data_IF_791509960475
#
_entry.id   IF_791509960475
#
_cell.length_a   1.000
_cell.length_b   1.000
_cell.length_c   1.000
_cell.angle_alpha   90.00
_cell.angle_beta   90.00
_cell.angle_gamma   90.00
#
_symmetry.space_group_name_H-M   'P 1'
#
loop_
_entity.id
_entity.type
_entity.pdbx_description
1 polymer ?
#
# COMPACT_ATOMS: atom_id res chain seq x y z
N UNK A 1 5.39 -0.68 8.48
CA UNK A 1 5.28 -1.94 9.70
C UNK A 1 6.46 -2.68 9.56
N UNK A 2 7.15 -3.01 8.14
CA UNK A 2 8.13 -4.14 7.99
C UNK A 2 9.47 -3.68 8.48
N UNK A 3 10.00 -2.75 8.86
CA UNK A 3 11.25 -2.45 8.73
C UNK A 3 11.79 -2.76 10.15
N UNK A 4 11.16 -1.98 11.31
CA UNK A 4 11.67 -2.87 12.77
C UNK A 4 11.70 -4.13 12.73
N UNK A 5 10.79 -5.00 11.81
CA UNK A 5 10.58 -6.31 12.40
C UNK A 5 12.00 -7.04 11.97
N UNK A 6 12.33 -6.62 10.63
CA UNK A 6 13.74 -7.30 9.87
C UNK A 6 14.72 -6.75 10.76
N UNK A 7 14.75 -5.26 11.27
CA UNK A 7 16.27 -4.88 11.91
C UNK A 7 16.22 -5.62 13.42
N UNK A 8 15.26 -6.06 14.25
CA UNK A 8 14.73 -6.38 15.28
C UNK A 8 15.62 -8.05 15.15
N UNK A 9 14.99 -8.63 14.12
CA UNK A 9 15.64 -10.04 13.43
C UNK A 9 17.15 -10.03 12.92
N UNK A 10 17.91 -8.83 12.97
CA UNK A 10 19.57 -8.64 12.50
C UNK A 10 18.76 -8.42 11.04
N UNK A 11 18.18 -8.45 10.41
CA UNK A 11 18.14 -7.90 8.81
C UNK A 11 18.54 -6.68 8.43
N UNK A 12 18.85 -6.26 7.25
CA UNK A 12 19.06 -5.34 6.83
C UNK A 12 18.12 -5.10 5.40
N UNK A 13 17.26 -3.83 6.26
CA UNK A 13 16.35 -3.38 5.04
C UNK A 13 17.03 -2.69 3.48
N UNK A 14 17.12 -3.00 2.34
CA UNK A 14 17.31 -2.17 1.20
C UNK A 14 15.78 -1.93 0.81
N UNK A 15 15.94 -0.22 0.57
CA UNK A 15 15.08 0.55 -0.12
C UNK A 15 15.59 0.30 -1.79
N UNK A 16 14.32 -0.01 -2.57
CA UNK A 16 14.24 0.36 -3.88
C UNK A 16 13.37 1.83 -4.18
N UNK A 17 14.00 3.24 -5.08
CA UNK A 17 13.09 4.20 -5.02
C UNK A 17 13.17 3.79 -6.32
N UNK A 18 11.44 4.00 -6.38
CA UNK A 18 10.49 3.47 -7.58
C UNK A 18 10.27 5.19 -7.99
N UNK A 19 10.38 6.27 -7.22
CA UNK A 19 9.78 7.16 -7.76
C UNK A 19 9.85 8.08 -9.01
N UNK A 20 11.05 7.84 -9.42
CA UNK A 20 10.96 7.76 -11.53
C UNK A 20 10.69 6.98 -12.11
N UNK A 21 9.76 5.96 -11.83
CA UNK A 21 9.20 4.69 -12.63
C UNK A 21 7.82 4.98 -12.12
N UNK A 22 6.87 5.98 -11.46
CA UNK A 22 5.64 5.92 -11.42
C UNK A 22 5.36 5.30 -9.98
N UNK A 23 6.32 5.28 -8.71
CA UNK A 23 6.53 4.26 -7.91
C UNK A 23 6.08 2.86 -8.03
N UNK A 24 6.50 2.33 -9.53
CA UNK A 24 6.11 1.03 -10.24
C UNK A 24 7.72 0.49 -9.94
N UNK A 25 7.48 -0.93 -9.43
CA UNK A 25 9.18 -1.50 -9.54
C UNK A 25 9.06 -2.15 -11.10
N UNK A 26 10.70 -1.70 -11.02
CA UNK A 26 10.82 -2.36 -12.36
C UNK A 26 12.06 -3.92 -12.43
N UNK A 27 12.22 -4.09 -13.37
CA UNK A 27 12.97 -5.36 -13.78
C UNK A 27 14.40 -4.66 -13.09
N UNK A 28 15.10 -4.08 -13.99
CA UNK A 28 15.90 -3.60 -13.50
C UNK A 28 16.47 -2.58 -12.69
N UNK A 29 15.79 -2.15 -11.53
CA UNK A 29 15.17 -1.40 -10.33
C UNK A 29 16.05 -3.02 -9.37
N UNK A 30 15.39 -4.11 -9.63
CA UNK A 30 15.31 -5.41 -9.37
C UNK A 30 16.68 -5.94 -9.44
N UNK A 31 16.93 -5.93 -10.59
CA UNK A 31 18.58 -6.36 -10.53
C UNK A 31 19.58 -5.67 -10.12
N UNK A 32 19.38 -4.06 -10.11
CA UNK A 32 20.21 -3.18 -9.56
C UNK A 32 20.26 -3.26 -7.95
N UNK A 33 19.64 -3.80 -7.33
CA UNK A 33 19.63 -3.71 -5.78
C UNK A 33 19.78 -5.23 -5.18
N UNK A 34 19.55 -6.35 -6.24
CA UNK A 34 19.97 -7.33 -5.56
C UNK A 34 21.19 -8.34 -5.63
N UNK A 35 21.59 -8.39 -4.51
CA UNK A 35 22.82 -8.88 -4.41
C UNK A 35 22.87 -10.71 -3.76
N UNK A 36 24.07 -11.38 -3.38
CA UNK A 36 24.37 -12.26 -2.84
C UNK A 36 23.95 -12.42 -1.21
N UNK A 37 23.76 -11.43 -0.59
CA UNK A 37 23.38 -11.26 0.23
C UNK A 37 21.57 -11.11 0.91
N UNK A 38 21.29 -10.95 -0.44
CA UNK A 38 19.64 -11.00 -0.76
C UNK A 38 18.99 -12.40 -0.34
N UNK A 39 17.32 -12.09 0.88
CA UNK A 39 17.09 -13.10 1.09
C UNK A 39 15.78 -12.97 1.05
N UNK A 40 15.34 -11.93 0.74
CA UNK A 40 13.78 -11.32 0.16
C UNK A 40 14.00 -10.18 -0.10
N UNK A 41 12.81 -10.28 -1.22
CA UNK A 41 12.00 -8.90 -1.83
C UNK A 41 11.14 -9.11 -1.12
N UNK A 42 10.45 -7.78 -0.64
CA UNK A 42 9.20 -7.42 -0.05
C UNK A 42 8.11 -6.22 -0.97
N UNK A 43 7.31 -6.99 -1.55
CA UNK A 43 6.06 -5.54 -2.81
C UNK A 43 5.00 -5.74 -1.83
N UNK A 44 4.28 -4.67 -2.83
CA UNK A 44 3.15 -4.10 -1.86
C UNK A 44 2.32 -3.76 -2.92
N UNK A 45 1.66 -4.49 -3.48
CA UNK A 45 0.50 -3.67 -4.75
C UNK A 45 -0.87 -4.44 -4.65
N UNK A 46 -1.90 -3.33 -4.74
CA UNK A 46 -1.58 -2.09 -4.47
C UNK A 46 -0.88 -1.37 -3.65
N UNK A 47 -0.53 -0.52 -3.85
CA UNK A 47 0.98 0.47 -3.15
C UNK A 47 0.26 0.92 -1.69
N UNK A 48 0.29 1.07 -0.32
CA UNK A 48 0.53 2.23 0.17
C UNK A 48 1.69 2.68 0.49
N UNK A 49 2.41 3.96 0.47
CA UNK A 49 1.12 5.02 0.22
C UNK A 49 0.48 5.47 -1.39
N UNK A 50 0.87 4.99 -2.03
CA UNK A 50 0.93 5.69 -3.52
C UNK A 50 -0.24 5.08 -4.47
N UNK A 51 -0.88 4.07 -4.29
CA UNK A 51 -2.31 3.93 -4.22
C UNK A 51 -2.10 3.15 -5.78
N UNK A 52 -0.70 3.02 -6.21
CA UNK A 52 -0.13 2.54 -7.68
C UNK A 52 -0.71 0.64 -7.84
N UNK A 53 -0.85 0.38 -8.83
CA UNK A 53 -0.85 -1.07 -9.04
C UNK A 53 -0.23 -1.51 -10.22
N UNK A 54 -0.43 -2.51 -10.66
CA UNK A 54 0.44 -3.42 -11.69
C UNK A 54 -0.45 -4.20 -12.61
N UNK A 55 -0.21 -4.04 -13.92
CA UNK A 55 -0.62 -4.42 -14.60
C UNK A 55 -0.23 -5.99 -15.00
N UNK A 56 -1.21 -7.12 -15.54
CA UNK A 56 -0.53 -8.31 -15.81
C UNK A 56 0.80 -8.61 -16.19
N UNK A 57 1.01 -7.47 -17.51
CA UNK A 57 2.38 -7.20 -18.25
C UNK A 57 3.56 -7.23 -17.08
N UNK A 58 3.22 -6.14 -16.11
CA UNK A 58 4.39 -5.94 -15.02
C UNK A 58 4.47 -6.45 -14.10
N UNK A 59 3.40 -7.57 -13.64
CA UNK A 59 3.80 -8.46 -12.84
C UNK A 59 4.13 -9.75 -13.54
N UNK A 60 3.97 -10.21 -14.65
CA UNK A 60 4.79 -11.45 -15.37
C UNK A 60 6.20 -10.81 -15.52
N UNK A 61 6.38 -9.84 -15.83
CA UNK A 61 8.01 -9.59 -15.79
C UNK A 61 8.93 -9.23 -14.89
N UNK A 62 7.92 -8.68 -13.92
CA UNK A 62 8.58 -8.74 -12.37
C UNK A 62 9.13 -10.44 -11.83
N UNK A 63 7.88 -10.98 -11.65
CA UNK A 63 7.64 -12.30 -11.89
C UNK A 63 9.03 -13.23 -12.07
N UNK A 64 9.12 -12.91 -13.45
CA UNK A 64 10.60 -13.85 -14.92
C UNK A 64 11.49 -13.47 -14.31
N UNK A 65 11.54 -12.10 -13.55
CA UNK A 65 12.80 -11.55 -13.26
C UNK A 65 13.16 -12.15 -11.93
N UNK A 66 12.37 -12.24 -10.78
CA UNK A 66 12.39 -12.51 -9.93
C UNK A 66 12.76 -14.31 -9.42
N UNK A 67 12.22 -14.96 -10.58
CA UNK A 67 12.38 -16.70 -10.97
C UNK A 67 13.82 -16.85 -11.39
N UNK A 68 15.06 -15.78 -11.83
CA UNK A 68 16.12 -16.10 -11.78
C UNK A 68 16.83 -16.30 -9.95
N UNK A 69 16.58 -15.65 -9.38
CA UNK A 69 17.07 -15.84 -7.65
C UNK A 69 17.13 -16.35 -7.14
N UNK A 70 17.42 -17.30 -5.92
CA UNK A 70 16.90 -17.86 -4.97
C UNK A 70 17.12 -17.09 -3.93
N UNK A 71 15.49 -16.38 -3.89
CA UNK A 71 15.58 -15.06 -2.36
C UNK A 71 13.91 -15.72 -2.73
N UNK A 72 13.35 -15.12 -0.84
CA UNK A 72 11.80 -15.39 -1.28
C UNK A 72 11.22 -14.15 -1.93
N UNK A 73 9.71 -14.37 -2.35
CA UNK A 73 9.19 -13.05 -2.41
C UNK A 73 7.80 -13.19 -1.75
N UNK A 74 8.32 -11.87 -0.61
CA UNK A 74 6.91 -11.86 -0.04
C UNK A 74 6.13 -10.88 -0.31
N UNK A 75 4.85 -10.95 -0.87
CA UNK A 75 4.14 -10.14 -1.86
C UNK A 75 2.81 -9.71 -0.77
N UNK A 76 2.27 -8.71 -0.38
CA UNK A 76 1.40 -8.17 0.46
C UNK A 76 0.38 -7.43 -0.65
N UNK A 77 -0.70 -8.55 -0.76
CA UNK A 77 -1.83 -8.22 -1.54
C UNK A 77 -3.10 -7.58 -0.69
N UNK A 78 -2.97 -7.38 0.52
CA UNK A 78 -3.97 -6.68 1.37
C UNK A 78 -4.90 -6.11 0.56
N UNK A 79 -4.39 -4.97 -0.21
CA UNK A 79 -5.74 -4.42 -1.10
C UNK A 79 -5.68 -4.71 -2.50
N UNK A 80 -5.65 -6.60 -2.70
CA UNK A 80 -6.15 -6.80 -4.28
C UNK A 80 -7.70 -6.30 -4.80
N UNK A 81 -8.86 -6.84 -3.41
CA UNK A 81 -9.92 -6.11 -4.17
C UNK A 81 -10.10 -5.10 -4.52
N UNK A 82 -9.24 -3.93 -3.79
CA UNK A 82 -9.09 -2.86 -3.85
C UNK A 82 -8.69 -1.46 -5.33
N UNK A 83 -8.46 -2.53 -6.24
CA UNK A 83 -7.99 -2.58 -7.76
C UNK A 83 -9.66 -1.57 -8.11
N UNK A 84 -8.84 -0.54 -9.26
CA UNK A 84 -10.61 0.14 -9.45
C UNK A 84 -10.28 0.20 -10.95
N UNK A 85 -8.95 -0.06 -11.77
CA UNK A 85 -9.13 -0.53 -13.08
C UNK A 85 -8.93 -1.69 -13.15
N UNK A 86 -10.00 -2.83 -13.97
CA UNK A 86 -9.90 -4.07 -13.86
C UNK A 86 -10.07 -4.61 -13.04
N UNK A 87 -9.32 -6.17 -13.21
CA UNK A 87 -8.88 -6.95 -12.09
C UNK A 87 -7.30 -7.42 -11.56
N UNK A 88 -7.02 -7.19 -10.11
CA UNK A 88 -5.88 -7.33 -9.91
C UNK A 88 -5.04 -8.37 -10.26
N UNK A 89 -3.88 -8.79 -11.10
CA UNK A 89 -3.25 -9.52 -10.90
C UNK A 89 -2.24 -10.33 -9.74
N UNK A 90 -2.22 -11.34 -9.23
CA UNK A 90 -1.78 -11.75 -8.19
C UNK A 90 -0.50 -12.60 -8.78
N UNK A 91 0.98 -12.49 -8.04
CA UNK A 91 2.33 -12.98 -8.28
C UNK A 91 2.21 -14.59 -8.40
N UNK A 92 1.22 -14.93 -7.28
CA UNK A 92 0.04 -16.72 -7.20
C UNK A 92 -0.06 -17.10 -8.87
N UNK A 93 -0.70 -16.07 -9.54
CA UNK A 93 -0.85 -16.82 -11.29
C UNK A 93 0.28 -17.57 -11.79
N UNK A 94 1.46 -17.29 -10.90
CA UNK A 94 2.68 -17.81 -11.84
C UNK A 94 3.51 -18.90 -11.02
N UNK A 95 3.10 -20.31 -11.57
CA UNK A 95 3.72 -21.35 -11.39
C UNK A 95 5.02 -21.54 -10.84
N UNK A 96 5.84 -20.77 -12.04
CA UNK A 96 7.60 -20.56 -12.28
C UNK A 96 7.53 -20.16 -10.61
N UNK A 97 7.36 -19.29 -9.97
CA UNK A 97 7.73 -18.77 -8.87
C UNK A 97 7.36 -19.40 -7.10
N UNK A 98 6.51 -20.56 -7.11
CA UNK A 98 5.39 -20.93 -6.27
C UNK A 98 6.18 -21.25 -5.35
N UNK A 99 7.32 -21.86 -5.39
CA UNK A 99 8.09 -22.29 -4.47
C UNK A 99 8.55 -21.56 -3.49
N UNK A 100 9.37 -20.10 -4.34
CA UNK A 100 9.62 -19.02 -3.16
C UNK A 100 8.69 -17.67 -2.79
N UNK A 101 7.54 -18.10 -3.13
CA UNK A 101 6.44 -17.14 -3.28
C UNK A 101 5.46 -16.90 -1.67
N UNK A 102 5.74 -16.11 -0.97
CA UNK A 102 4.83 -16.00 0.30
C UNK A 102 3.63 -14.79 0.32
N UNK A 103 2.58 -14.81 0.00
CA UNK A 103 1.27 -14.42 -0.22
C UNK A 103 0.76 -14.03 1.14
N UNK A 104 0.21 -12.50 1.00
CA UNK A 104 -0.10 -12.29 2.29
C UNK A 104 -1.29 -11.60 1.54
N UNK A 105 -2.61 -11.18 2.63
CA UNK A 105 -3.57 -11.07 2.44
C UNK A 105 -4.63 -11.00 3.36
N UNK A 106 -5.65 -10.78 3.06
CA UNK A 106 -6.82 -10.62 4.31
C UNK A 106 -8.20 -9.73 4.42
N UNK A 107 -8.84 -9.67 4.71
CA UNK A 107 -10.43 -8.99 4.70
C UNK A 107 -10.44 -7.43 5.17
N UNK A 108 -9.10 -7.33 6.07
CA UNK A 108 -9.35 -5.73 6.53
C UNK A 108 -9.56 -4.56 5.73
N UNK A 109 -9.05 -4.94 4.72
CA UNK A 109 -9.81 -3.45 3.56
C UNK A 109 -10.44 -3.58 2.49
N UNK A 110 -10.42 -4.92 1.95
CA UNK A 110 -11.45 -5.55 1.08
C UNK A 110 -13.01 -5.86 2.24
N UNK A 111 -13.09 -5.81 3.14
CA UNK A 111 -14.33 -5.50 3.35
C UNK A 111 -14.48 -4.85 4.96
N UNK A 112 -13.38 -3.86 4.70
CA UNK A 112 -13.64 -2.64 6.12
C UNK A 112 -13.66 -3.09 7.47
N UNK A 113 -12.79 -4.64 6.90
CA UNK A 113 -12.87 -5.49 8.30
C UNK A 113 -11.48 -5.45 9.55
N UNK A 114 -10.91 -4.50 9.69
CA UNK A 114 -9.56 -3.65 10.02
C UNK A 114 -10.02 -4.11 11.69
N UNK A 115 -11.00 -4.20 12.22
CA UNK A 115 -11.03 -4.42 13.73
C UNK A 115 -10.67 -6.10 14.31
N UNK A 116 -11.19 -6.74 13.20
CA UNK A 116 -11.40 -8.21 13.26
C UNK A 116 -10.39 -8.79 13.65
N UNK A 117 -8.78 -8.23 13.08
CA UNK A 117 -7.23 -8.74 13.14
C UNK A 117 -7.54 -10.23 12.89
N UNK A 118 -7.61 -10.40 11.79
CA UNK A 118 -7.72 -11.74 10.86
C UNK A 118 -6.59 -11.17 9.24
N UNK A 119 -5.94 -12.32 9.22
CA UNK A 119 -4.89 -12.28 7.66
C UNK A 119 -4.59 -13.16 7.24
N UNK A 120 -4.75 -13.36 6.03
CA UNK A 120 -3.86 -14.96 5.69
C UNK A 120 -2.37 -14.88 4.99
N UNK A 121 -1.92 -16.14 5.16
CA UNK A 121 -0.35 -16.27 4.47
C UNK A 121 -0.83 -17.52 3.90
N UNK A 122 -0.67 -17.51 2.65
CA UNK A 122 -0.39 -18.76 1.65
C UNK A 122 0.95 -18.86 1.08
N UNK A 123 1.60 -20.01 0.74
CA UNK A 123 3.04 -20.22 0.11
C UNK A 123 3.40 -21.76 0.33
N UNK A 124 4.85 -22.36 0.00
CA UNK A 124 4.80 -23.09 -0.04
C UNK A 124 5.05 -24.06 1.12
N UNK A 125 3.99 -25.59 1.39
CA UNK A 125 4.28 -26.10 2.52
C UNK A 125 5.11 -26.17 3.42
N UNK A 126 6.56 -26.54 3.20
CA UNK A 126 7.73 -26.30 4.27
C UNK A 126 8.14 -25.50 4.51
N UNK A 127 7.76 -23.76 4.20
CA UNK A 127 7.85 -23.05 5.04
C UNK A 127 6.38 -22.60 5.53
N UNK A 128 5.34 -22.71 5.33
CA UNK A 128 4.01 -22.47 6.11
C UNK A 128 4.10 -23.57 7.43
N UNK A 129 4.66 -24.69 6.97
CA UNK A 129 4.85 -25.46 8.26
C UNK A 129 5.47 -24.68 9.34
N UNK A 130 6.47 -24.11 9.26
CA UNK A 130 7.79 -23.67 10.54
C UNK A 130 6.95 -22.73 10.61
N UNK A 131 6.72 -21.70 9.55
CA UNK A 131 6.08 -20.42 10.21
C UNK A 131 4.53 -20.53 10.76
N UNK A 132 3.76 -21.54 11.03
CA UNK A 132 2.81 -22.47 11.44
C UNK A 132 3.34 -22.36 13.06
N UNK A 133 4.18 -23.42 12.91
CA UNK A 133 5.14 -23.79 14.23
C UNK A 133 5.51 -21.91 15.30
N UNK A 134 6.19 -21.06 14.55
CA UNK A 134 6.32 -19.66 14.86
C UNK A 134 5.21 -19.50 15.33
N UNK A 135 4.20 -19.27 14.77
CA UNK A 135 3.07 -18.54 15.00
C UNK A 135 1.82 -19.03 16.33
N UNK A 136 2.16 -20.25 16.42
CA UNK A 136 1.69 -20.71 17.54
C UNK A 136 2.27 -20.65 18.90
N UNK A 137 3.57 -19.89 18.86
CA UNK A 137 4.36 -19.56 20.16
C UNK A 137 3.77 -18.09 20.34
N UNK A 138 3.74 -17.22 18.89
CA UNK A 138 3.57 -15.69 18.92
C UNK A 138 2.45 -15.45 19.47
N UNK A 139 1.15 -16.02 18.77
CA UNK A 139 -0.04 -15.79 18.94
C UNK A 139 -1.29 -16.76 19.56
N UNK A 140 -0.86 -17.95 19.47
CA UNK A 140 -1.09 -19.30 19.29
C UNK A 140 -2.63 -19.50 18.29
N UNK A 141 -3.52 -18.87 17.92
CA UNK A 141 -4.27 -18.88 16.87
C UNK A 141 -4.69 -17.38 16.87
N UNK A 142 -5.41 -17.43 15.32
CA UNK A 142 -6.45 -15.95 15.45
C UNK A 142 -7.93 -16.42 15.96
N UNK A 143 -8.18 -15.11 16.65
CA UNK A 143 -9.27 -15.64 17.98
C UNK A 143 -10.66 -16.35 16.92
N UNK A 144 -11.75 -17.16 17.45
CA UNK A 144 -12.93 -17.79 17.08
C UNK A 144 -13.55 -16.97 16.00
N UNK A 145 -14.28 -16.27 16.64
CA UNK A 145 -14.93 -15.24 16.43
C UNK A 145 -14.65 -14.49 14.51
N UNK A 146 -13.64 -14.11 14.77
CA UNK A 146 -12.70 -13.33 13.71
C UNK A 146 -12.92 -13.76 12.52
N UNK A 147 -12.68 -15.70 12.78
CA UNK A 147 -12.01 -17.03 12.03
C UNK A 147 -13.24 -17.34 11.00
N UNK A 148 -14.56 -17.36 11.71
CA UNK A 148 -16.40 -17.49 11.74
C UNK A 148 -16.65 -16.37 10.82
N UNK A 149 -16.76 -14.88 11.57
CA UNK A 149 -17.13 -13.89 10.42
C UNK A 149 -16.11 -14.05 9.07
N UNK A 150 -14.74 -14.06 9.22
CA UNK A 150 -14.04 -14.77 7.73
C UNK A 150 -14.63 -15.46 6.98
N UNK A 151 -15.25 -16.07 6.86
CA UNK A 151 -15.95 -17.77 6.39
C UNK A 151 -16.97 -17.03 6.08
N UNK A 152 -18.13 -16.20 6.88
CA UNK A 152 -19.25 -15.85 6.17
C UNK A 152 -18.59 -14.59 4.55
N UNK A 153 -17.59 -14.20 5.42
CA UNK A 153 -17.31 -12.79 4.25
C UNK A 153 -16.99 -13.61 3.20
N UNK A 154 -16.30 -14.42 2.66
CA UNK A 154 -15.69 -15.27 1.71
C UNK A 154 -16.99 -16.21 0.96
N UNK A 155 -17.53 -16.50 1.83
CA UNK A 155 -18.77 -17.46 1.05
C UNK A 155 -20.10 -16.22 0.84
N UNK A 156 -20.72 -15.56 1.83
CA UNK A 156 -21.67 -14.70 1.31
C UNK A 156 -21.22 -13.18 0.44
N UNK A 157 -19.68 -12.48 1.19
CA UNK A 157 -19.64 -11.22 0.96
C UNK A 157 -18.93 -10.86 -0.46
N UNK A 158 -18.55 -11.34 -0.91
CA UNK A 158 -17.19 -11.83 -1.96
C UNK A 158 -17.77 -10.20 -3.36
N UNK A 159 -19.23 -10.15 -3.13
CA UNK A 159 -19.21 -8.32 -3.70
C UNK A 159 -19.31 -7.24 -3.14
N UNK A 160 -19.00 -7.58 -1.54
CA UNK A 160 -18.64 -6.20 -1.02
C UNK A 160 -17.82 -5.37 -1.57
N UNK A 161 -16.38 -5.98 -2.14
CA UNK A 161 -15.46 -4.84 -1.96
C UNK A 161 -15.74 -4.19 -3.36
N UNK A 162 -16.41 -4.43 -4.29
CA UNK A 162 -17.04 -3.93 -5.50
C UNK A 162 -18.04 -2.81 -4.87
N UNK A 163 -18.87 -3.36 -4.10
CA UNK A 163 -19.61 -2.09 -3.81
C UNK A 163 -18.62 -0.75 -2.74
N UNK A 164 -17.80 -1.15 -2.43
CA UNK A 164 -16.88 0.06 -1.83
C UNK A 164 -16.05 1.12 -2.89
N UNK A 165 -15.85 0.14 -3.86
CA UNK A 165 -14.89 0.25 -4.70
C UNK A 165 -15.48 1.66 -5.66
N UNK A 166 -16.86 1.81 -5.68
CA UNK A 166 -17.48 2.59 -6.12
C UNK A 166 -17.14 4.02 -5.57
N UNK A 167 -17.62 4.05 -4.57
CA UNK A 167 -17.02 5.35 -3.38
C UNK A 167 -15.67 5.70 -3.52
N UNK A 168 -15.07 4.61 -3.43
CA UNK A 168 -13.26 5.19 -3.38
C UNK A 168 -12.73 5.47 -4.97
N UNK A 169 -13.30 5.65 -5.32
CA UNK A 169 -13.19 5.99 -7.32
C UNK A 169 -13.75 7.35 -7.41
N UNK A 170 -15.35 7.73 -6.61
CA UNK A 170 -15.57 8.86 -6.49
C UNK A 170 -15.01 9.89 -5.60
N UNK A 171 -14.39 9.61 -4.77
CA UNK A 171 -13.97 9.92 -3.54
C UNK A 171 -12.06 10.33 -4.37
N UNK A 172 -11.41 9.49 -4.37
CA UNK A 172 -10.36 9.29 -5.62
C UNK A 172 -10.47 10.44 -6.66
N UNK A 173 -11.34 10.65 -7.66
CA UNK A 173 -11.63 11.54 -8.43
C UNK A 173 -12.29 13.43 -8.28
N UNK A 174 -12.52 12.85 -6.73
CA UNK A 174 -12.66 14.41 -6.14
C UNK A 174 -11.57 14.75 -6.02
N UNK A 175 -10.77 13.95 -4.82
CA UNK A 175 -9.50 14.85 -4.25
C UNK A 175 -8.80 15.06 -5.51
N UNK A 176 -7.96 14.05 -6.60
CA UNK A 176 -6.91 14.31 -7.63
C UNK A 176 -7.53 15.72 -8.15
N UNK A 177 -8.71 15.51 -8.71
CA UNK A 177 -9.23 17.08 -9.22
C UNK A 177 -8.97 18.54 -8.14
N UNK A 178 -9.04 17.98 -7.31
CA UNK A 178 -8.95 19.48 -6.36
C UNK A 178 -7.59 19.86 -5.97
N UNK A 179 -6.61 18.51 -5.40
CA UNK A 179 -5.48 18.89 -5.57
C UNK A 179 -4.53 19.16 -6.55
N UNK A 180 -4.79 19.19 -8.17
CA UNK A 180 -4.56 19.75 -9.40
C UNK A 180 -5.17 20.92 -9.16
N UNK A 181 -6.24 21.52 -8.11
CA UNK A 181 -5.88 22.88 -8.98
C UNK A 181 -5.65 23.98 -7.59
N UNK A 182 -5.55 23.14 -6.52
CA UNK A 182 -4.31 23.81 -5.61
C UNK A 182 -2.95 23.34 -5.82
N UNK A 183 -2.30 23.23 -7.22
CA UNK A 183 -1.37 22.95 -7.38
C UNK A 183 -0.31 21.89 -6.75
N UNK A 184 -1.07 20.89 -5.86
CA UNK A 184 -0.08 19.53 -5.69
C UNK A 184 -0.12 19.31 -7.28
N UNK A 185 1.48 18.44 -7.34
CA UNK A 185 1.38 17.79 -8.42
C UNK A 185 1.31 16.28 -7.90
N UNK A 186 0.95 15.56 -9.01
CA UNK A 186 0.98 13.46 -8.68
C UNK A 186 1.65 12.74 -9.84
N UNK A 187 2.85 12.16 -9.08
CA UNK A 187 3.89 11.69 -9.65
C UNK A 187 3.09 10.13 -10.62
N UNK A 188 1.92 9.78 -10.01
CA UNK A 188 1.31 8.53 -10.65
C UNK A 188 -0.20 8.72 -9.66
N UNK A 189 -1.22 8.47 -10.90
CA UNK A 189 -2.48 8.21 -10.09
C UNK A 189 -2.72 7.22 -9.92
N UNK A 190 -3.28 7.36 -8.34
CA UNK A 190 -3.86 6.13 -7.52
C UNK A 190 -5.05 5.31 -8.46
N UNK A 191 -4.70 3.73 -8.45
CA UNK A 191 -5.34 3.15 -9.41
C UNK A 191 -6.08 1.65 -8.43
N UNK A 192 -5.76 1.64 -7.20
CA UNK A 192 -5.93 1.04 -6.22
C UNK A 192 -5.71 1.53 -4.75
N UNK A 193 -6.34 0.65 -3.67
CA UNK A 193 -6.32 1.04 -2.24
C UNK A 193 -7.20 2.19 -2.54
N UNK A 194 -6.87 2.98 -1.13
CA UNK A 194 -7.37 4.29 -0.99
C UNK A 194 -6.46 5.76 -0.80
N UNK A 195 -5.31 5.37 -1.29
CA UNK A 195 -4.94 6.40 -0.62
C UNK A 195 -3.83 7.67 -2.47
N UNK A 196 -4.06 8.73 -1.77
CA UNK A 196 -3.46 9.76 -3.02
C UNK A 196 -2.13 9.86 -1.70
N UNK A 197 -1.24 10.26 -3.44
CA UNK A 197 0.61 10.62 -2.69
C UNK A 197 0.93 11.54 -3.31
N UNK A 198 0.38 13.42 -3.37
CA UNK A 198 0.37 13.96 -4.05
C UNK A 198 2.46 15.03 -3.33
N UNK A 199 3.01 15.41 -4.07
CA UNK A 199 4.01 16.47 -4.01
C UNK A 199 3.78 17.13 -3.54
N UNK A 200 4.44 18.16 -2.34
CA UNK A 200 3.92 19.29 -1.76
C UNK A 200 5.47 20.46 -1.81
N UNK A 201 6.26 19.58 -3.08
CA UNK A 201 7.55 20.73 -3.53
C UNK A 201 7.39 21.93 -4.14
N UNK A 202 6.26 22.11 -4.65
CA UNK A 202 5.67 23.27 -4.52
C UNK A 202 5.48 24.61 -3.70
N UNK A 203 5.31 23.52 -2.46
CA UNK A 203 4.86 24.52 -1.34
C UNK A 203 6.22 24.56 -0.06
N UNK A 204 6.95 23.68 0.08
CA UNK A 204 7.93 23.01 1.02
C UNK A 204 8.56 21.70 0.66
N UNK A 205 9.92 21.65 1.05
CA UNK A 205 10.33 20.50 0.92
C UNK A 205 10.41 19.41 2.69
N UNK A 206 10.07 20.32 3.30
CA UNK A 206 9.95 19.60 4.74
C UNK A 206 8.54 19.23 4.89
N UNK A 207 8.21 17.94 4.25
CA UNK A 207 6.97 16.90 4.41
C UNK A 207 6.27 17.11 6.54
N UNK A 208 7.18 17.04 7.09
CA UNK A 208 6.54 17.22 8.29
C UNK A 208 6.39 18.13 9.05
N UNK A 209 7.07 19.05 8.83
CA UNK A 209 6.61 20.67 9.35
C UNK A 209 4.99 20.96 8.57
N UNK A 210 5.39 20.90 7.36
CA UNK A 210 3.65 20.96 6.65
C UNK A 210 2.45 20.33 6.79
N UNK A 211 3.00 19.02 7.37
CA UNK A 211 1.40 17.86 7.92
C UNK A 211 1.50 18.67 9.26
N UNK A 212 2.15 18.97 10.30
CA UNK A 212 2.07 19.21 11.77
C UNK A 212 1.25 21.00 11.48
N UNK A 213 2.17 22.16 10.84
CA UNK A 213 1.02 23.31 10.34
C UNK A 213 -0.25 22.52 10.15
N UNK A 214 -0.80 22.02 9.02
CA UNK A 214 -1.89 21.82 7.94
C UNK A 214 -2.74 21.22 9.64
N UNK A 215 -1.90 19.99 10.12
CA UNK A 215 -3.03 20.00 11.59
C UNK A 215 -3.08 20.88 12.55
N UNK A 216 -1.99 21.91 12.89
CA UNK A 216 -2.83 22.56 14.21
C UNK A 216 -3.90 23.96 13.58
N UNK A 217 -3.47 24.31 12.34
CA UNK A 217 -4.05 25.76 11.62
C UNK A 217 -5.29 25.47 10.82
N UNK A 218 -5.40 24.08 10.25
CA UNK A 218 -6.14 23.83 9.36
C UNK A 218 -7.33 22.66 10.27
N UNK A 219 -7.02 22.08 10.93
CA UNK A 219 -7.15 20.33 11.54
C UNK A 219 -7.36 19.73 10.77
N UNK A 220 -6.60 19.34 9.96
CA UNK A 220 -6.39 17.92 8.97
C UNK A 220 -5.03 17.25 9.18
N UNK A 221 -5.52 16.12 9.17
CA UNK A 221 -4.48 15.24 9.57
C UNK A 221 -4.41 14.70 8.81
N UNK A 222 -2.85 14.56 8.12
CA UNK A 222 -1.98 14.14 6.85
C UNK A 222 -0.95 13.18 7.29
N UNK A 223 -0.24 12.39 6.36
CA UNK A 223 0.85 11.42 7.14
C UNK A 223 1.90 11.78 6.15
N UNK A 224 2.96 12.75 7.01
CA UNK A 224 4.32 12.67 5.91
C UNK A 224 4.64 11.80 4.97
N UNK A 225 5.36 11.69 4.18
CA UNK A 225 6.03 10.94 3.37
C UNK A 225 7.35 10.57 3.61
N UNK A 226 7.86 11.30 4.25
CA UNK A 226 9.31 10.91 5.16
C UNK A 226 9.00 9.68 5.96
N UNK A 227 8.24 9.49 6.75
CA UNK A 227 7.66 8.86 7.93
C UNK A 227 7.07 7.32 7.40
N UNK A 228 7.36 6.80 5.77
CA UNK A 228 7.01 5.56 5.02
C UNK A 228 8.91 5.17 4.84
N UNK A 229 9.55 6.11 3.98
CA UNK A 229 11.17 6.03 3.80
C UNK A 229 11.67 7.42 3.52
N UNK A 230 12.79 7.45 3.71
CA UNK A 230 13.81 9.10 3.19
C UNK A 230 13.74 9.15 1.58
N UNK A 231 12.72 8.72 0.71
CA UNK A 231 12.35 8.32 -0.70
C UNK A 231 11.17 9.14 -0.71
N UNK A 232 10.47 8.84 0.26
CA UNK A 232 9.18 9.79 0.55
C UNK A 232 9.16 11.01 0.68
N UNK A 233 10.32 11.85 0.88
CA UNK A 233 10.60 13.36 1.46
C UNK A 233 9.82 14.29 0.28
N UNK A 234 8.86 15.35 0.82
CA UNK A 234 8.59 16.23 0.02
C UNK A 234 6.84 15.45 -0.67
N UNK A 235 6.94 14.62 -0.23
CA UNK A 235 5.59 14.04 -0.20
C UNK A 235 4.80 13.82 0.82
N UNK A 236 3.16 13.71 0.50
CA UNK A 236 2.22 13.70 1.71
C UNK A 236 1.31 12.58 1.68
N UNK A 237 0.56 11.46 2.32
CA UNK A 237 -0.26 10.81 2.05
C UNK A 237 -1.62 11.19 2.51
N UNK A 238 -2.53 11.06 2.31
CA UNK A 238 -4.10 11.84 2.28
C UNK A 238 -4.92 10.54 1.66
N UNK A 239 -5.82 9.62 3.22
CA UNK A 239 -6.48 8.72 2.90
C UNK A 239 -7.55 9.17 2.13
N UNK A 240 -8.76 8.19 1.64
CA UNK A 240 -10.07 8.98 1.59
C UNK A 240 -10.81 7.74 1.54
N UNK A 241 -10.62 6.79 2.51
CA UNK A 241 -11.69 5.90 3.15
C UNK A 241 -12.53 6.89 4.44
N UNK A 242 -13.02 7.58 3.82
CA UNK A 242 -13.80 8.88 4.73
C UNK A 242 -15.09 9.17 3.85
N UNK A 243 -15.93 9.65 4.47
CA UNK A 243 -16.86 10.46 3.83
C UNK A 243 -16.79 11.25 2.79
N UNK A 244 -17.86 11.53 1.54
CA UNK A 244 -17.50 12.54 0.47
C UNK A 244 -17.57 13.64 1.77
N UNK A 245 -18.22 14.11 2.32
CA UNK A 245 -18.58 15.50 2.99
C UNK A 245 -17.89 15.68 3.92
N UNK A 246 -16.52 15.09 4.22
CA UNK A 246 -15.49 15.42 5.33
C UNK A 246 -14.57 15.43 4.29
N UNK A 247 -14.22 14.62 3.51
CA UNK A 247 -13.45 15.04 2.08
C UNK A 247 -13.11 16.65 1.99
N UNK A 248 -14.74 16.63 1.53
CA UNK A 248 -14.88 18.14 1.11
C UNK A 248 -14.67 19.31 1.63
N UNK A 249 -14.66 18.49 3.12
CA UNK A 249 -14.69 19.92 4.53
C UNK A 249 -12.81 19.65 4.42
N UNK A 250 -12.24 18.71 4.49
CA UNK A 250 -10.67 18.90 4.38
C UNK A 250 -10.37 19.68 3.48
N UNK A 251 -10.62 19.45 2.64
CA UNK A 251 -10.27 19.89 1.36
C UNK A 251 -10.49 21.80 1.20
N UNK A 252 -11.32 22.01 1.83
CA UNK A 252 -11.74 23.65 1.79
C UNK A 252 -10.77 24.05 3.15
N UNK A 253 -10.81 23.17 4.35
CA UNK A 253 -9.39 23.23 5.39
C UNK A 253 -8.29 23.68 4.79
N UNK A 254 -7.77 23.01 4.04
CA UNK A 254 -6.30 22.84 3.17
C UNK A 254 -6.59 23.99 2.29
N UNK A 255 -7.27 24.53 1.81
CA UNK A 255 -7.40 25.45 0.50
C UNK A 255 -6.79 26.78 1.61
N UNK A 256 -7.73 26.85 2.31
CA UNK A 256 -7.80 28.54 3.40
C UNK A 256 -6.45 28.52 3.89
N UNK A 257 -5.75 26.99 4.11
CA UNK A 257 -4.58 27.07 4.87
C UNK A 257 -3.35 27.59 3.77
N UNK A 258 -3.60 26.67 2.44
CA UNK A 258 -2.44 26.93 1.33
C UNK A 258 -2.58 28.46 1.36
N UNK A 259 -3.82 29.23 1.25
CA UNK A 259 -4.05 30.65 1.01
C UNK A 259 -3.03 31.87 2.24
N UNK A 260 -3.45 31.05 2.62
CA UNK A 260 -3.20 32.31 4.15
C UNK A 260 -1.18 32.21 4.52
N UNK A 261 -0.72 31.03 4.03
CA UNK A 261 0.91 30.99 4.17
C UNK A 261 1.47 30.45 2.78
N UNK A 262 0.71 30.20 1.75
CA UNK A 262 1.57 30.56 0.26
C UNK A 262 0.96 30.81 -0.34
N UNK A 263 1.52 31.49 -1.46
CA UNK A 263 0.91 32.71 -2.33
C UNK A 263 0.35 31.82 -3.56
N UNK A 264 -0.98 31.22 -3.51
CA UNK A 264 -1.89 30.49 -4.46
C UNK A 264 -3.12 31.58 -4.72
#
# INVERSE_FOLDING_TARGET
GYIPLIQTLGGKPVFIDTSASAFKITPELIKQHISDQTKAILLNYPTNPTGVTLSKSEVEVIAKTLSDYEIFIINDEIYAENTFNGQHTSFAEFDFIRDQLLLISGLSKSHSATGIRIGFLMGPEYLIEKLTFMHAYNCICANVPSQIACIAALNEGLDAPQYMNRAYIERRNYLVSKLKKLGFELDAQPEGAFYIFPSIRNYTSDDFDFCVKVLEEAHVAMVPGSSFTDMGKGYIRISYAYDMDVLKEGMRRLERFLKANYNI
#
